data_IF_083284853259
#
_entry.id   IF_083284853259
#
_cell.length_a   1.000
_cell.length_b   1.000
_cell.length_c   1.000
_cell.angle_alpha   90.00
_cell.angle_beta   90.00
_cell.angle_gamma   90.00
#
_symmetry.space_group_name_H-M   'P 1'
#
loop_
_entity.id
_entity.type
_entity.pdbx_description
1 polymer ?
#
# COMPACT_ATOMS: atom_id res chain seq x y z
N UNK A 1 -0.16 0.25 20.88
CA UNK A 1 -1.52 -0.36 20.59
C UNK A 1 -1.59 0.62 18.86
N UNK A 2 -2.02 0.36 18.20
CA UNK A 2 -2.51 0.91 16.92
C UNK A 2 -4.32 0.67 16.88
N UNK A 3 -4.47 2.19 16.98
CA UNK A 3 -5.74 2.60 16.30
C UNK A 3 -6.06 3.46 15.27
N UNK A 4 -7.01 3.05 14.56
CA UNK A 4 -7.61 3.20 13.14
C UNK A 4 -9.11 3.34 13.06
N UNK A 5 -9.54 4.16 11.85
CA UNK A 5 -10.84 3.85 11.39
C UNK A 5 -10.83 4.07 10.00
N UNK A 6 -12.00 2.74 9.29
CA UNK A 6 -11.42 1.88 7.98
C UNK A 6 -12.96 3.30 7.50
N UNK A 7 -12.58 4.25 6.60
CA UNK A 7 -13.40 5.20 6.22
C UNK A 7 -14.87 3.88 5.05
N UNK A 8 -14.20 3.30 4.38
CA UNK A 8 -14.99 2.20 3.54
C UNK A 8 -14.72 0.91 3.37
N UNK A 9 -15.87 -0.11 3.55
CA UNK A 9 -14.84 -1.52 3.54
C UNK A 9 -16.17 -2.16 2.13
N UNK A 10 -15.99 -2.73 1.64
CA UNK A 10 -16.59 -3.41 0.61
C UNK A 10 -16.25 -4.65 0.37
N UNK A 11 -17.18 -5.87 0.62
CA UNK A 11 -17.01 -7.14 0.52
C UNK A 11 -17.86 -8.07 -0.84
N UNK A 12 -17.01 -8.55 -1.23
CA UNK A 12 -18.05 -10.05 -2.46
C UNK A 12 -17.63 -11.23 -1.52
N UNK A 13 -18.82 -11.86 -1.27
CA UNK A 13 -18.93 -12.88 -0.99
C UNK A 13 -19.21 -14.16 -1.85
N UNK A 14 -19.14 -15.06 -1.99
CA UNK A 14 -19.37 -16.62 -2.60
C UNK A 14 -19.70 -17.89 -1.31
N UNK A 15 -19.58 -18.60 -2.01
CA UNK A 15 -20.50 -19.62 -1.09
C UNK A 15 -18.77 -20.16 0.08
N UNK A 16 -17.55 -20.37 -0.73
CA UNK A 16 -16.26 -20.08 -0.32
C UNK A 16 -15.39 -19.21 -0.02
N UNK A 17 -15.45 -18.27 -0.36
CA UNK A 17 -14.47 -16.95 -0.04
C UNK A 17 -15.18 -16.05 -0.51
N UNK A 18 -14.51 -14.82 0.60
CA UNK A 18 -15.50 -13.09 0.68
C UNK A 18 -13.69 -12.64 0.29
N UNK A 19 -13.79 -11.80 -0.91
CA UNK A 19 -12.83 -10.60 -1.36
C UNK A 19 -13.35 -9.13 -1.02
N UNK A 20 -11.75 -8.59 -0.21
CA UNK A 20 -12.58 -7.47 0.49
C UNK A 20 -11.75 -6.46 -0.40
N UNK A 21 -13.02 -4.69 -0.34
CA UNK A 21 -11.96 -3.68 -0.79
C UNK A 21 -12.07 -3.17 0.44
N UNK A 22 -10.76 -2.38 0.77
CA UNK A 22 -10.89 -1.34 1.26
C UNK A 22 -10.70 -0.05 0.63
N UNK A 23 -11.21 1.19 1.20
CA UNK A 23 -11.63 2.34 0.14
C UNK A 23 -10.95 3.45 1.66
N UNK A 24 -9.93 4.13 1.46
CA UNK A 24 -9.66 5.53 2.03
C UNK A 24 -9.95 6.90 1.16
N UNK A 25 -10.55 7.64 2.19
CA UNK A 25 -11.09 8.97 1.34
C UNK A 25 -10.15 10.16 1.27
N UNK A 26 -9.53 10.71 0.63
CA UNK A 26 -8.51 11.86 0.51
C UNK A 26 -9.02 12.80 -0.11
N UNK A 27 -9.04 14.18 0.67
CA UNK A 27 -9.14 15.43 0.18
C UNK A 27 -7.69 15.99 -0.80
N UNK A 28 -6.69 15.38 -0.56
CA UNK A 28 -5.88 15.78 -1.62
C UNK A 28 -5.32 15.11 -2.19
N UNK A 29 -4.46 15.34 -3.62
CA UNK A 29 -3.87 14.59 -4.38
C UNK A 29 -3.09 13.12 -4.10
N UNK A 30 -3.18 12.48 -3.45
CA UNK A 30 -2.96 11.48 -2.68
C UNK A 30 -2.97 10.47 -3.75
N UNK A 31 -1.29 9.89 -4.67
CA UNK A 31 -1.43 8.72 -5.14
C UNK A 31 -0.81 7.20 -4.49
N UNK A 32 -1.60 6.32 -4.91
CA UNK A 32 -1.03 4.87 -4.47
C UNK A 32 0.43 4.87 -4.68
N UNK A 33 1.54 4.82 -4.11
CA UNK A 33 2.63 3.51 -4.46
C UNK A 33 3.50 3.00 -3.70
N UNK A 34 3.66 2.17 -4.19
CA UNK A 34 4.01 0.75 -3.55
C UNK A 34 5.39 1.02 -3.16
N UNK A 35 6.40 1.97 -4.00
CA UNK A 35 7.93 2.58 -3.35
C UNK A 35 7.88 3.29 -2.11
N UNK A 36 6.65 3.84 -1.97
CA UNK A 36 6.16 4.56 -0.54
C UNK A 36 6.20 3.68 0.80
N UNK A 37 4.89 2.59 0.21
CA UNK A 37 4.71 1.66 1.20
C UNK A 37 5.96 1.02 1.29
N UNK A 38 6.78 0.43 0.44
CA UNK A 38 8.15 -0.09 1.00
C UNK A 38 8.74 0.83 1.63
N UNK A 39 8.88 2.45 1.57
CA UNK A 39 9.53 3.19 2.63
C UNK A 39 8.98 3.19 3.50
N UNK A 40 8.33 2.97 4.20
CA UNK A 40 7.28 2.91 5.55
C UNK A 40 6.18 4.30 5.49
N UNK A 41 5.95 4.92 4.55
CA UNK A 41 5.52 6.05 4.39
C UNK A 41 3.87 6.05 3.70
N UNK A 42 3.82 5.05 3.63
CA UNK A 42 1.58 4.61 2.83
C UNK A 42 1.83 3.44 3.38
N UNK A 43 1.61 3.35 5.20
CA UNK A 43 0.92 2.04 4.82
C UNK A 43 -0.61 1.87 5.83
N UNK A 44 -0.98 2.76 5.76
CA UNK A 44 -2.40 3.45 6.24
C UNK A 44 -3.52 1.96 5.35
N UNK A 45 -3.20 1.93 4.12
CA UNK A 45 -4.38 1.03 3.66
C UNK A 45 -3.59 -0.46 3.41
N UNK A 46 -2.37 -0.58 3.89
CA UNK A 46 -2.05 -2.29 4.02
C UNK A 46 -2.67 -2.59 5.29
N UNK A 47 -2.46 -1.42 6.13
CA UNK A 47 -2.76 -2.08 7.25
C UNK A 47 -4.08 -1.90 7.57
N UNK A 48 -5.19 -0.97 7.42
CA UNK A 48 -6.53 -1.72 7.13
C UNK A 48 -7.12 -2.74 6.32
N UNK A 49 -6.57 -3.20 5.38
CA UNK A 49 -6.79 -4.12 4.75
C UNK A 49 -6.30 -5.44 5.64
N UNK A 50 -5.21 -5.69 5.90
CA UNK A 50 -4.54 -6.68 7.14
C UNK A 50 -5.59 -6.90 8.36
N UNK A 51 -6.21 -5.80 9.00
CA UNK A 51 -7.25 -6.00 10.50
C UNK A 51 -8.23 -6.24 9.53
N UNK A 52 -8.77 -5.54 9.01
CA UNK A 52 -10.08 -6.36 7.91
C UNK A 52 -10.51 -7.44 7.55
N UNK A 53 -9.36 -8.16 7.08
CA UNK A 53 -9.00 -9.65 6.89
C UNK A 53 -9.10 -10.72 8.12
N UNK A 54 -8.30 -10.21 9.27
CA UNK A 54 -8.54 -10.77 10.32
C UNK A 54 -9.54 -10.73 11.13
N UNK A 55 -10.50 -9.32 11.22
CA UNK A 55 -11.79 -9.37 11.38
C UNK A 55 -13.12 -10.56 10.87
N UNK A 56 -12.33 -10.10 9.50
CA UNK A 56 -13.58 -11.34 8.84
C UNK A 56 -12.91 -12.85 8.66
N UNK A 57 -12.19 -12.79 8.99
CA UNK A 57 -11.68 -14.47 9.52
C UNK A 57 -11.98 -15.03 10.50
N UNK A 58 -12.27 -14.14 11.59
CA UNK A 58 -12.73 -14.52 12.98
C UNK A 58 -14.31 -14.56 12.71
N UNK A 59 -14.97 -13.88 12.07
CA UNK A 59 -16.25 -13.88 11.48
C UNK A 59 -16.87 -15.15 10.97
N UNK A 60 -16.19 -15.91 9.53
CA UNK A 60 -16.18 -16.41 8.73
C UNK A 60 -15.43 -17.88 8.77
N UNK A 61 -14.92 -18.46 9.65
CA UNK A 61 -13.85 -19.40 9.66
C UNK A 61 -13.67 -20.18 8.92
N UNK A 62 -14.83 -20.37 8.01
CA UNK A 62 -15.24 -21.51 7.15
C UNK A 62 -14.84 -21.28 5.64
N UNK A 63 -14.70 -19.74 5.13
CA UNK A 63 -14.01 -19.15 3.93
C UNK A 63 -12.95 -18.79 4.13
N UNK A 64 -12.51 -18.60 2.97
CA UNK A 64 -11.31 -17.78 2.99
C UNK A 64 -11.33 -16.33 2.42
N UNK A 65 -10.49 -15.84 3.21
CA UNK A 65 -10.30 -14.24 3.20
C UNK A 65 -9.14 -14.12 2.18
N UNK A 66 -10.18 -13.10 0.57
CA UNK A 66 -8.90 -12.71 -0.39
C UNK A 66 -8.66 -11.27 -0.17
N UNK A 67 -7.75 -10.44 -0.15
CA UNK A 67 -7.53 -9.18 -0.76
C UNK A 67 -7.81 -8.79 -2.37
N UNK A 68 -9.09 -8.51 -2.13
CA UNK A 68 -9.62 -7.84 -3.33
C UNK A 68 -9.04 -6.03 -3.79
N UNK A 69 -8.63 -5.10 -2.66
CA UNK A 69 -8.02 -4.05 -3.43
C UNK A 69 -7.64 -3.73 -2.14
N UNK A 70 -6.48 -2.50 -2.27
CA UNK A 70 -6.93 -1.14 -1.15
C UNK A 70 -6.59 -0.09 -2.30
N UNK A 71 -7.61 0.72 -2.06
CA UNK A 71 -7.91 2.45 -2.73
C UNK A 71 -7.80 3.42 -2.21
N UNK A 72 -7.59 4.85 -2.37
CA UNK A 72 -7.74 5.91 -2.22
C UNK A 72 -8.24 6.50 -3.35
N UNK A 73 -9.76 7.11 -2.66
CA UNK A 73 -10.57 7.76 -3.57
C UNK A 73 -10.93 9.03 -3.54
N UNK A 74 -10.24 10.25 -4.03
CA UNK A 74 -10.52 11.69 -4.17
C UNK A 74 -11.62 12.23 -3.96
N UNK A 75 -12.24 13.16 -3.11
CA UNK A 75 -13.27 13.36 -2.93
C UNK A 75 -12.75 15.16 -3.74
N UNK A 76 -12.90 14.53 -4.72
CA UNK A 76 -12.55 16.16 -5.46
C UNK A 76 -13.84 16.64 -6.54
N UNK A 77 -13.66 17.49 -6.94
CA UNK A 77 -14.25 18.26 -8.21
C UNK A 77 -14.15 18.41 -9.54
N UNK A 78 -12.89 17.58 -10.03
CA UNK A 78 -11.84 17.76 -11.52
C UNK A 78 -12.59 18.13 -12.41
N UNK A 79 -11.77 19.99 -12.91
CA UNK A 79 -11.78 20.28 -14.10
C UNK A 79 -11.64 19.89 -14.92
N UNK A 80 -12.03 19.67 -16.18
CA UNK A 80 -11.64 18.84 -17.33
C UNK A 80 -11.07 20.05 -18.40
N UNK A 81 -10.23 19.76 -18.73
CA UNK A 81 -9.32 20.41 -19.40
C UNK A 81 -9.80 19.58 -21.44
N UNK A 82 -9.83 20.71 -22.18
CA UNK A 82 -10.04 19.50 -23.31
C UNK A 82 -9.63 20.44 -24.67
N UNK A 83 -9.15 20.42 -25.59
CA UNK A 83 -8.70 21.29 -26.68
C UNK A 83 -10.07 21.59 -27.79
N UNK A 84 -11.25 20.80 -28.03
CA UNK A 84 -12.13 20.71 -28.26
C UNK A 84 -13.60 20.85 -27.19
N UNK A 85 -14.86 21.08 -27.64
CA UNK A 85 -16.01 21.03 -26.84
C UNK A 85 -16.21 19.97 -26.46
N UNK A 86 -16.02 19.06 -25.48
CA UNK A 86 -17.06 17.98 -25.49
C UNK A 86 -18.50 17.70 -25.79
N UNK A 87 -18.90 16.32 -25.55
CA UNK A 87 -20.25 16.31 -25.99
C UNK A 87 -20.94 16.11 -24.39
N UNK A 88 -21.79 15.94 -23.97
CA UNK A 88 -22.40 15.85 -22.20
C UNK A 88 -22.05 14.59 -22.10
N UNK A 89 -21.92 13.55 -23.01
CA UNK A 89 -21.40 11.83 -22.64
C UNK A 89 -20.54 12.19 -22.38
N UNK A 90 -19.20 12.27 -23.33
CA UNK A 90 -17.56 12.45 -23.23
C UNK A 90 -17.41 13.43 -21.89
N UNK A 91 -17.84 14.56 -21.61
CA UNK A 91 -18.06 15.17 -20.36
C UNK A 91 -18.35 13.97 -19.64
N UNK A 92 -19.37 13.42 -19.48
CA UNK A 92 -19.49 12.66 -18.50
C UNK A 92 -18.46 11.60 -18.08
N UNK A 93 -18.08 10.73 -19.30
CA UNK A 93 -17.20 9.60 -19.26
C UNK A 93 -15.96 10.35 -19.04
N UNK A 94 -15.25 11.47 -19.32
CA UNK A 94 -14.08 12.41 -18.26
C UNK A 94 -14.05 12.00 -16.89
N UNK A 95 -15.31 12.71 -16.64
CA UNK A 95 -15.64 13.05 -15.19
C UNK A 95 -15.54 11.55 -14.80
N UNK A 96 -15.97 10.75 -14.63
CA UNK A 96 -15.87 9.41 -14.17
C UNK A 96 -14.77 8.77 -14.23
N UNK A 97 -13.84 8.94 -15.11
CA UNK A 97 -12.17 8.52 -15.45
C UNK A 97 -11.65 9.64 -14.34
N UNK A 98 -11.42 10.30 -14.14
CA UNK A 98 -10.89 11.70 -13.55
C UNK A 98 -10.82 11.42 -11.64
N UNK A 99 -12.59 10.87 -11.60
CA UNK A 99 -12.53 10.52 -10.34
C UNK A 99 -12.59 8.82 -10.14
N UNK A 100 -11.58 8.22 -10.73
CA UNK A 100 -11.42 6.42 -10.44
C UNK A 100 -10.48 6.78 -9.50
N UNK A 101 -10.75 5.77 -8.53
CA UNK A 101 -10.14 5.37 -7.44
C UNK A 101 -8.65 4.96 -7.97
N UNK A 102 -7.52 5.60 -7.08
CA UNK A 102 -5.72 4.87 -7.36
C UNK A 102 -5.76 4.23 -6.10
N UNK A 103 -5.15 2.84 -6.59
CA UNK A 103 -4.62 1.90 -5.86
C UNK A 103 -3.78 0.79 -6.16
N UNK A 104 -3.95 -0.05 -5.56
CA UNK A 104 -3.96 -1.67 -5.73
C UNK A 104 -4.86 -2.34 -5.91
N UNK A 105 -5.04 -3.34 -7.00
CA UNK A 105 -6.27 -4.23 -7.04
C UNK A 105 -5.44 -5.74 -7.18
N UNK A 106 -6.33 -6.58 -6.69
CA UNK A 106 -6.19 -8.38 -6.82
C UNK A 106 -6.17 -8.50 -9.29
N UNK A 107 -5.33 -9.16 -8.93
CA UNK A 107 -5.05 -9.75 -10.34
C UNK A 107 -5.99 -10.88 -10.81
N UNK A 108 -7.26 -11.20 -9.49
CA UNK A 108 -7.91 -12.63 -9.41
C UNK A 108 -8.69 -12.11 -10.45
N UNK A 109 -9.18 -12.50 -11.65
CA UNK A 109 -10.12 -12.44 -12.61
C UNK A 109 -11.71 -12.29 -11.85
N UNK A 110 -11.81 -13.11 -11.16
CA UNK A 110 -13.38 -13.44 -10.11
C UNK A 110 -13.26 -11.70 -9.40
N UNK A 111 -12.13 -11.73 -8.89
CA UNK A 111 -11.98 -10.45 -7.87
C UNK A 111 -12.27 -9.10 -8.11
N UNK A 112 -11.46 -8.69 -9.26
CA UNK A 112 -11.62 -7.56 -10.15
C UNK A 112 -12.93 -7.81 -11.07
N UNK A 113 -13.28 -8.33 -11.10
CA UNK A 113 -14.46 -8.92 -12.09
C UNK A 113 -15.92 -8.50 -11.29
N UNK A 114 -15.70 -8.89 -9.69
CA UNK A 114 -16.73 -8.30 -8.97
C UNK A 114 -16.75 -6.85 -8.40
N UNK A 115 -15.74 -6.24 -8.66
CA UNK A 115 -15.57 -4.81 -8.77
C UNK A 115 -15.97 -4.00 -9.65
N UNK A 116 -15.96 -4.20 -10.59
CA UNK A 116 -16.28 -3.81 -12.68
C UNK A 116 -16.86 -5.03 -13.35
N UNK A 117 -17.72 -5.48 -13.57
CA UNK A 117 -18.48 -6.38 -14.06
C UNK A 117 -17.86 -6.60 -15.50
N UNK A 118 -18.21 -5.59 -16.51
CA UNK A 118 -18.84 -5.79 -17.47
C UNK A 118 -17.41 -4.40 -18.38
N UNK A 119 -16.48 -4.10 -17.84
CA UNK A 119 -15.56 -3.10 -18.60
C UNK A 119 -14.52 -3.90 -19.76
N UNK A 120 -14.47 -3.31 -20.93
CA UNK A 120 -13.72 -3.50 -21.97
C UNK A 120 -12.53 -2.47 -21.72
N UNK A 121 -11.58 -3.03 -21.99
CA UNK A 121 -10.17 -2.04 -22.29
C UNK A 121 -10.10 -1.48 -20.99
N UNK A 122 -10.04 -0.24 -20.76
CA UNK A 122 -9.78 0.30 -19.29
C UNK A 122 -11.19 0.63 -18.83
N UNK A 123 -11.02 0.11 -17.29
CA UNK A 123 -12.19 0.25 -15.95
C UNK A 123 -12.06 1.88 -15.82
N UNK A 124 -13.47 2.50 -15.23
CA UNK A 124 -13.54 3.18 -14.88
C UNK A 124 -13.75 3.28 -13.43
N UNK A 125 -13.90 2.54 -12.52
CA UNK A 125 -14.25 1.95 -11.72
C UNK A 125 -12.80 1.24 -10.40
N UNK A 126 -11.68 1.35 -11.12
CA UNK A 126 -10.69 0.64 -10.78
C UNK A 126 -9.61 0.56 -11.61
N UNK A 127 -7.93 0.72 -11.15
CA UNK A 127 -7.20 1.21 -11.93
C UNK A 127 -6.51 -0.65 -12.33
N UNK A 128 -7.48 -0.82 -13.37
CA UNK A 128 -7.32 -2.09 -14.12
C UNK A 128 -7.78 -1.85 -15.88
N UNK A 129 -6.76 -2.39 -16.63
CA UNK A 129 -7.00 -2.24 -18.58
C UNK A 129 -7.14 -3.77 -18.46
N UNK A 130 -7.61 -4.12 -19.52
CA UNK A 130 -7.49 -5.35 -20.40
C UNK A 130 -7.06 -5.13 -21.47
N UNK A 131 -6.40 -5.66 -21.95
CA UNK A 131 -5.66 -5.77 -23.58
C UNK A 131 -7.07 -6.72 -24.17
N UNK A 132 -6.97 -6.15 -25.62
CA UNK A 132 -7.99 -7.12 -26.10
C UNK A 132 -7.88 -8.36 -26.58
N UNK A 133 -7.00 -9.20 -25.97
CA UNK A 133 -6.83 -10.83 -25.43
C UNK A 133 -7.79 -11.21 -24.35
N UNK A 134 -7.85 -10.19 -23.70
CA UNK A 134 -8.50 -10.81 -22.40
C UNK A 134 -7.86 -10.17 -21.43
N UNK A 135 -6.46 -10.42 -21.26
CA UNK A 135 -5.26 -10.84 -20.19
C UNK A 135 -5.01 -8.96 -19.32
N UNK A 136 -5.28 -9.05 -18.44
CA UNK A 136 -4.51 -7.50 -17.90
C UNK A 136 -3.84 -7.08 -18.85
N UNK A 137 -3.33 -5.72 -18.57
CA UNK A 137 -2.08 -5.07 -19.01
C UNK A 137 -1.43 -4.27 -17.89
N UNK A 138 -0.48 -5.23 -17.76
CA UNK A 138 0.19 -4.67 -16.25
C UNK A 138 0.79 -3.44 -16.17
N UNK A 139 1.16 -3.10 -17.80
CA UNK A 139 2.10 -1.63 -18.12
C UNK A 139 0.78 -0.59 -17.60
N UNK A 140 -0.32 -0.91 -17.69
CA UNK A 140 -1.45 0.05 -17.43
C UNK A 140 -2.62 -0.25 -16.47
N UNK A 141 -2.20 -1.43 -15.65
CA UNK A 141 -2.75 -1.94 -14.71
C UNK A 141 -2.21 -1.52 -13.13
N UNK A 142 -2.68 -0.87 -12.28
CA UNK A 142 -2.11 -1.13 -10.85
C UNK A 142 -2.41 -2.52 -10.20
N UNK A 143 -1.70 -3.72 -10.26
CA UNK A 143 -2.27 -4.74 -9.86
C UNK A 143 -1.47 -5.58 -9.24
N UNK A 144 -2.46 -6.66 -8.10
CA UNK A 144 -1.02 -7.65 -6.85
C UNK A 144 -1.49 -8.91 -7.11
N UNK A 145 -1.09 -9.95 -7.17
CA UNK A 145 -1.76 -11.22 -6.83
C UNK A 145 -1.95 -11.46 -5.70
N UNK A 146 -2.81 -12.30 -5.12
CA UNK A 146 -2.92 -12.47 -3.86
C UNK A 146 -1.84 -12.62 -3.17
N UNK A 147 -0.49 -13.20 -3.32
CA UNK A 147 0.29 -14.35 -3.14
C UNK A 147 1.49 -12.41 -2.96
N UNK A 148 1.70 -11.59 -3.51
CA UNK A 148 2.37 -10.48 -3.47
C UNK A 148 1.22 -9.64 -2.60
N UNK A 149 0.28 -9.61 -2.34
CA UNK A 149 -0.58 -9.03 -1.35
C UNK A 149 -0.04 -9.49 0.05
N UNK A 150 0.07 -10.98 0.58
CA UNK A 150 0.73 -11.34 1.14
C UNK A 150 2.10 -11.11 1.39
N UNK A 151 2.88 -10.56 -0.10
CA UNK A 151 4.04 -10.48 0.73
C UNK A 151 3.77 -8.67 1.54
N UNK A 152 3.69 -8.22 0.46
CA UNK A 152 3.44 -6.52 1.04
C UNK A 152 2.51 -6.70 2.62
N UNK A 153 2.20 -6.97 3.27
CA UNK A 153 0.81 -7.11 4.11
C UNK A 153 2.24 -7.83 5.25
N UNK A 154 2.94 -8.58 5.16
CA UNK A 154 3.64 -9.48 6.16
C UNK A 154 5.16 -8.28 6.43
N UNK A 155 5.26 -7.78 5.21
CA UNK A 155 6.56 -6.67 5.34
C UNK A 155 6.13 -5.40 5.98
N UNK A 156 4.90 -5.00 5.55
CA UNK A 156 4.07 -3.67 6.92
C UNK A 156 4.15 -4.14 8.02
N UNK A 157 3.58 -5.12 8.88
CA UNK A 157 3.94 -6.12 9.91
C UNK A 157 5.07 -5.39 10.28
N UNK A 158 6.15 -6.39 9.56
CA UNK A 158 7.18 -6.16 9.81
C UNK A 158 7.86 -5.01 10.59
N UNK A 159 7.67 -4.04 9.23
CA UNK A 159 7.87 -2.60 9.18
C UNK A 159 7.34 -1.90 10.48
N UNK A 160 5.98 -2.34 11.26
CA UNK A 160 5.79 -1.25 12.39
C UNK A 160 5.94 -1.88 13.12
N UNK A 161 6.05 -3.08 13.67
CA UNK A 161 7.14 -3.70 14.87
C UNK A 161 8.11 -2.99 14.58
N UNK A 162 9.16 -2.72 14.06
CA UNK A 162 10.54 -2.17 13.93
C UNK A 162 10.48 -0.96 14.60
N UNK A 163 9.26 -0.30 13.98
CA UNK A 163 8.89 0.77 14.33
C UNK A 163 8.56 1.32 15.65
N UNK A 164 7.92 0.73 16.68
CA UNK A 164 7.17 0.17 17.60
C UNK A 164 8.61 -0.33 18.27
N UNK A 165 9.56 -0.83 18.23
CA UNK A 165 10.68 -1.39 19.15
C UNK A 165 11.83 -0.32 19.18
N UNK A 166 11.90 0.82 18.15
CA UNK A 166 12.74 1.72 17.87
C UNK A 166 12.48 2.60 19.16
N UNK A 167 10.71 3.10 19.19
CA UNK A 167 10.08 4.00 19.51
C UNK A 167 10.78 3.18 21.46
N UNK A 168 10.20 2.08 21.74
CA UNK A 168 10.56 1.42 22.73
C UNK A 168 11.90 1.62 23.33
N UNK A 169 12.93 1.45 22.48
CA UNK A 169 14.21 1.71 22.63
C UNK A 169 14.63 3.24 22.64
N UNK A 170 14.20 3.94 22.64
CA UNK A 170 14.07 5.40 22.86
C UNK A 170 14.94 6.08 21.53
N UNK A 171 15.09 5.29 20.44
CA UNK A 171 15.64 5.54 19.17
C UNK A 171 15.18 7.35 18.87
N UNK A 172 15.86 8.40 19.17
CA UNK A 172 16.18 9.82 18.24
C UNK A 172 16.44 10.10 17.29
N UNK A 173 17.18 9.05 16.66
CA UNK A 173 17.90 9.70 15.55
C UNK A 173 17.37 10.03 14.68
N UNK A 174 18.01 11.07 13.71
CA UNK A 174 17.52 12.09 12.87
C UNK A 174 18.29 11.50 10.95
N UNK A 175 16.88 11.10 11.16
CA UNK A 175 16.97 10.08 9.42
C UNK A 175 15.93 10.60 8.70
N UNK A 176 15.84 11.61 8.19
CA UNK A 176 15.19 12.27 6.79
C UNK A 176 15.12 11.55 5.70
N UNK A 177 13.87 11.41 5.08
CA UNK A 177 14.20 10.82 3.81
C UNK A 177 14.58 12.00 2.53
N UNK A 178 14.56 12.12 1.60
CA UNK A 178 14.68 12.69 -0.12
C UNK A 178 14.13 12.01 -0.90
N UNK A 179 12.79 12.30 -1.95
CA UNK A 179 12.82 12.05 -3.08
C UNK A 179 13.57 12.66 -4.21
N UNK A 180 12.82 12.86 -5.32
CA UNK A 180 13.37 13.72 -6.23
C UNK A 180 11.95 15.02 -6.46
N UNK A 181 10.94 14.79 -5.67
CA UNK A 181 9.83 16.00 -5.51
C UNK A 181 9.83 16.33 -4.58
N UNK A 182 10.39 15.65 -3.29
CA UNK A 182 9.50 16.08 -1.76
C UNK A 182 11.22 15.55 -0.46
N UNK A 183 10.87 16.41 0.71
CA UNK A 183 11.62 15.68 1.44
C UNK A 183 10.68 15.58 3.09
N UNK A 184 11.06 14.61 3.52
CA UNK A 184 10.36 14.86 4.97
C UNK A 184 10.35 15.83 5.56
N UNK A 185 11.33 17.10 5.87
CA UNK A 185 11.85 18.08 6.49
C UNK A 185 10.72 19.33 5.54
N UNK A 186 10.41 19.09 4.41
CA UNK A 186 9.18 20.63 3.78
C UNK A 186 8.30 20.54 4.42
N UNK A 187 7.54 19.92 5.36
CA UNK A 187 6.38 20.29 6.05
C UNK A 187 6.84 19.89 7.62
N UNK A 188 7.31 19.89 8.27
CA UNK A 188 8.08 18.95 9.27
C UNK A 188 7.79 20.28 10.40
N UNK A 189 7.15 19.97 11.64
CA UNK A 189 7.26 21.34 12.87
C UNK A 189 8.01 21.67 13.26
N UNK A 190 9.43 20.35 13.40
CA UNK A 190 10.32 20.40 14.10
C UNK A 190 11.46 20.59 13.54
N UNK A 191 11.61 21.22 12.38
CA UNK A 191 12.79 21.71 11.77
C UNK A 191 14.09 22.59 12.61
N UNK A 192 13.14 24.10 13.60
CA UNK A 192 14.07 25.01 14.25
C UNK A 192 14.38 23.78 15.54
N UNK A 193 14.39 22.37 15.82
CA UNK A 193 14.80 21.99 17.07
C UNK A 193 15.50 20.78 16.64
N UNK A 194 15.42 20.32 15.48
CA UNK A 194 15.89 19.40 15.08
C UNK A 194 17.51 19.43 14.01
N UNK A 195 17.37 21.05 13.81
CA UNK A 195 19.10 21.26 13.28
C UNK A 195 19.26 20.47 12.05
N UNK A 196 18.78 19.54 11.68
CA UNK A 196 19.11 18.51 10.43
C UNK A 196 19.33 20.04 9.23
N UNK A 197 21.02 19.79 8.82
CA UNK A 197 21.34 20.47 7.82
C UNK A 197 22.62 19.63 7.05
N UNK A 198 22.23 18.91 5.87
CA UNK A 198 22.67 17.94 4.97
C UNK A 198 24.55 18.99 4.66
N UNK A 199 24.48 20.58 5.18
CA UNK A 199 25.67 21.00 4.89
C UNK A 199 26.84 20.23 5.58
N UNK A 200 26.51 19.67 7.10
CA UNK A 200 27.02 19.39 8.01
C UNK A 200 27.38 17.74 7.82
N UNK A 201 28.44 17.43 8.20
CA UNK A 201 28.99 15.84 8.59
C UNK A 201 28.29 15.63 9.45
N UNK A 202 27.37 14.32 8.36
CA UNK A 202 26.81 13.48 9.69
C UNK A 202 25.56 13.65 8.96
N UNK A 203 24.66 14.63 8.76
CA UNK A 203 23.53 14.92 8.14
C UNK A 203 23.45 14.43 7.01
N UNK A 204 22.28 13.43 6.66
CA UNK A 204 22.58 12.97 5.53
C UNK A 204 20.91 12.47 5.11
N UNK A 205 20.16 12.74 4.16
CA UNK A 205 19.36 12.38 3.43
C UNK A 205 18.88 10.63 3.16
N UNK A 206 18.16 10.05 3.67
CA UNK A 206 18.01 8.52 2.76
C UNK A 206 17.32 9.15 1.17
N UNK A 207 17.97 8.89 0.48
CA UNK A 207 17.67 9.18 -1.01
C UNK A 207 16.64 7.45 -1.42
N UNK A 208 15.50 8.00 -1.75
CA UNK A 208 14.50 7.16 -2.43
C UNK A 208 14.58 7.42 -3.84
N UNK A 209 15.16 6.15 -4.69
CA UNK A 209 15.47 6.14 -5.75
C UNK A 209 14.35 5.21 -6.23
N UNK A 210 13.61 5.30 -7.62
CA UNK A 210 12.91 4.79 -8.40
C UNK A 210 12.75 3.39 -8.66
N UNK A 211 11.55 2.61 -8.41
CA UNK A 211 12.02 1.16 -8.52
C UNK A 211 11.05 0.60 -9.38
N UNK A 212 10.88 -0.36 -10.14
CA UNK A 212 9.48 -1.11 -10.66
C UNK A 212 9.07 -1.90 -9.35
N UNK A 213 7.61 -2.74 -9.47
CA UNK A 213 6.96 -3.25 -8.42
C UNK A 213 7.56 -4.63 -8.31
N UNK A 214 8.14 -5.16 -9.44
CA UNK A 214 9.14 -6.48 -9.31
C UNK A 214 10.00 -6.06 -8.52
N UNK A 215 10.86 -5.25 -8.21
CA UNK A 215 12.08 -5.06 -7.68
C UNK A 215 11.54 -4.42 -6.71
N UNK A 216 10.72 -4.15 -6.10
CA UNK A 216 10.22 -3.95 -4.53
C UNK A 216 9.60 -4.67 -3.60
N UNK A 217 8.97 -5.57 -4.35
CA UNK A 217 8.09 -6.97 -4.01
C UNK A 217 9.69 -7.72 -3.77
N UNK A 218 10.63 -8.08 -4.62
CA UNK A 218 11.98 -8.87 -4.24
C UNK A 218 12.21 -7.95 -3.14
N UNK A 219 13.00 -6.93 -2.79
CA UNK A 219 13.28 -6.42 -1.73
C UNK A 219 12.38 -6.69 -0.10
N UNK A 220 10.99 -6.41 -0.49
CA UNK A 220 10.53 -6.67 0.20
C UNK A 220 10.59 -8.15 1.16
N UNK A 221 10.71 -9.25 -0.07
CA UNK A 221 11.03 -10.24 0.66
C UNK A 221 12.40 -11.06 0.93
N UNK A 222 13.07 -9.98 0.28
CA UNK A 222 14.91 -10.60 0.91
C UNK A 222 15.04 -9.92 2.16
N UNK A 223 14.57 -8.55 2.61
CA UNK A 223 13.95 -8.38 3.63
C UNK A 223 13.91 -9.37 5.09
N UNK A 224 12.08 -9.78 4.54
CA UNK A 224 11.43 -10.62 5.37
C UNK A 224 12.30 -11.52 5.71
N UNK A 225 13.51 -12.45 4.38
CA UNK A 225 13.87 -13.52 4.77
C UNK A 225 14.96 -13.86 5.67
N UNK A 226 16.01 -12.17 5.37
CA UNK A 226 17.11 -11.90 6.82
C UNK A 226 16.76 -11.93 7.94
N UNK A 227 15.37 -10.76 8.24
CA UNK A 227 15.26 -10.70 9.52
C UNK A 227 14.51 -11.98 10.25
N UNK A 228 13.57 -13.16 9.59
CA UNK A 228 13.72 -14.63 10.03
C UNK A 228 15.17 -15.60 10.47
N UNK A 229 15.97 -14.73 9.61
CA UNK A 229 17.09 -15.84 10.06
C UNK A 229 18.32 -14.91 11.55
N UNK A 230 17.49 -14.24 11.41
CA UNK A 230 17.87 -12.99 13.10
C UNK A 230 17.38 -13.80 13.90
N UNK A 231 15.85 -13.49 13.87
CA UNK A 231 15.19 -14.14 14.91
C UNK A 231 15.34 -15.49 15.37
N UNK A 232 15.42 -16.03 14.27
CA UNK A 232 15.99 -17.82 15.11
C UNK A 232 17.06 -17.54 15.40
N UNK A 233 18.18 -17.47 14.87
CA UNK A 233 19.81 -17.27 15.76
C UNK A 233 19.62 -16.51 16.88
N UNK A 234 18.69 -15.35 17.59
CA UNK A 234 18.56 -15.23 19.04
C UNK A 234 17.98 -15.98 19.72
N UNK A 235 17.01 -16.84 19.22
CA UNK A 235 16.50 -17.91 20.09
C UNK A 235 17.28 -18.52 20.17
N UNK A 236 18.41 -19.56 19.34
CA UNK A 236 19.25 -20.42 19.67
C UNK A 236 19.92 -20.22 20.54
N UNK A 237 20.55 -18.69 20.46
CA UNK A 237 21.53 -18.21 21.77
C UNK A 237 21.02 -18.11 23.20
N UNK A 238 19.74 -17.90 23.18
CA UNK A 238 18.51 -18.11 24.77
C UNK A 238 18.44 -19.38 25.40
N UNK A 239 18.29 -19.92 24.32
CA UNK A 239 18.09 -21.20 24.92
C UNK A 239 19.68 -21.90 25.14
N UNK A 240 20.37 -21.89 24.79
CA UNK A 240 21.79 -22.22 24.80
C UNK A 240 22.41 -21.64 25.98
N UNK A 241 22.13 -20.44 26.63
CA UNK A 241 22.09 -19.94 28.05
C UNK A 241 21.53 -20.68 29.04
N UNK A 242 19.97 -21.34 28.68
CA UNK A 242 19.51 -21.54 30.09
C UNK A 242 19.43 -22.73 30.47
N UNK A 243 20.26 -23.73 29.34
CA UNK A 243 21.01 -25.24 29.99
C UNK A 243 22.18 -25.03 30.88
N UNK A 244 23.01 -23.89 30.96
CA UNK A 244 24.08 -23.91 32.06
C UNK A 244 23.83 -23.55 34.08
N UNK A 245 22.94 -23.90 34.67
CA UNK A 245 22.89 -23.63 35.45
C UNK A 245 22.23 -25.08 36.35
#
# INVERSE_FOLDING_TARGET
>A
RLEGRIDRLDTFEDENKISIKVMDYKSGNTKFDLIRVYRGLQLQLVVYMDAAMEMLRGQHPKKEILPGGILYYHIDDPVLESDTPLSDEEAEQALLFALRPDGLVNSGEEIYRAMDQNFEGKSQMIPVEIKKNGEISTARSKVASTEEFAVITRYVEHEIRQCGEAIYAGNIAVNPYRSDIETSCTYCPYGSVCGMDAKIPGYEYRQFASMKKEEVLDQMQTELARNRGKEERSDEMDEGTAGRH
#
